data_IF_664195015643
#
_entry.id   IF_664195015643
#
_cell.length_a   1.000
_cell.length_b   1.000
_cell.length_c   1.000
_cell.angle_alpha   90.00
_cell.angle_beta   90.00
_cell.angle_gamma   90.00
#
_symmetry.space_group_name_H-M   'P 1'
#
loop_
_entity.id
_entity.type
_entity.pdbx_description
1 polymer ?
#
# COMPACT_ATOMS: atom_id res chain seq x y z
N UNK A 1 -9.58 22.20 6.36
CA UNK A 1 -9.71 20.61 7.32
C UNK A 1 -8.51 21.13 8.32
N UNK A 2 -8.29 21.02 9.52
CA UNK A 2 -7.60 21.29 10.46
C UNK A 2 -6.77 20.57 10.67
N UNK A 3 -5.22 20.86 10.57
CA UNK A 3 -4.03 19.64 10.46
C UNK A 3 -4.27 18.58 11.07
N UNK A 4 -4.75 18.49 12.47
CA UNK A 4 -4.42 17.16 13.22
C UNK A 4 -6.42 16.17 12.59
N UNK A 5 -7.23 16.83 11.97
CA UNK A 5 -7.83 16.41 11.28
C UNK A 5 -7.80 15.75 9.97
N UNK A 6 -6.81 16.35 8.85
CA UNK A 6 -6.42 16.11 8.10
C UNK A 6 -5.55 14.62 8.19
N UNK A 7 -4.91 14.57 8.64
CA UNK A 7 -3.76 13.68 9.52
C UNK A 7 -4.08 12.44 10.11
N UNK A 8 -5.37 12.31 10.88
CA UNK A 8 -6.12 11.56 11.32
C UNK A 8 -6.87 10.55 9.65
N UNK A 9 -7.35 11.02 8.93
CA UNK A 9 -7.81 11.22 7.47
C UNK A 9 -6.60 10.30 6.64
N UNK A 10 -5.78 10.86 6.57
CA UNK A 10 -4.50 10.52 6.31
C UNK A 10 -4.29 8.98 6.56
N UNK A 11 -4.27 8.94 7.58
CA UNK A 11 -4.21 7.55 8.40
C UNK A 11 -4.91 6.56 8.47
N UNK A 12 -5.98 6.73 8.20
CA UNK A 12 -7.07 5.65 7.83
C UNK A 12 -6.83 5.49 6.41
N UNK A 13 -6.65 6.18 5.31
CA UNK A 13 -6.69 6.25 3.99
C UNK A 13 -5.40 4.93 4.07
N UNK A 14 -4.22 5.14 4.62
CA UNK A 14 -2.96 4.50 4.62
C UNK A 14 -3.65 2.92 5.23
N UNK A 15 -3.95 2.87 6.51
CA UNK A 15 -4.77 1.49 6.44
C UNK A 15 -5.55 0.80 5.83
N UNK A 16 -6.52 1.93 5.23
CA UNK A 16 -7.67 1.31 4.05
C UNK A 16 -6.80 0.66 2.85
N UNK A 17 -5.92 1.64 2.39
CA UNK A 17 -4.87 1.43 1.36
C UNK A 17 -3.90 -0.20 1.30
N UNK A 18 -3.39 -0.43 2.65
CA UNK A 18 -3.12 -1.36 2.92
C UNK A 18 -3.16 -3.31 3.06
N UNK A 19 -4.79 -2.49 3.43
CA UNK A 19 -5.42 -3.73 3.72
C UNK A 19 -5.77 -3.95 2.09
N UNK A 20 -6.22 -3.01 1.29
CA UNK A 20 -6.35 -3.70 -0.20
C UNK A 20 -5.58 -3.79 -0.62
N UNK A 21 -3.96 -3.13 -0.70
CA UNK A 21 -2.49 -3.61 -1.71
C UNK A 21 -2.36 -4.85 -1.29
N UNK A 22 -2.64 -5.90 -0.19
CA UNK A 22 -1.99 -7.11 0.57
C UNK A 22 -3.06 -7.84 -0.01
N UNK A 23 -4.19 -7.59 0.41
CA UNK A 23 -5.48 -8.27 -0.46
C UNK A 23 -5.49 -8.61 -1.90
N UNK A 24 -4.61 -7.37 -2.55
CA UNK A 24 -4.97 -7.72 -3.91
C UNK A 24 -3.55 -8.36 -4.63
N UNK A 25 -2.44 -8.13 -3.67
CA UNK A 25 -1.12 -9.01 -3.83
C UNK A 25 -1.56 -10.75 -4.30
N UNK A 26 -2.18 -10.96 -2.54
CA UNK A 26 -2.43 -12.23 -2.86
C UNK A 26 -3.65 -13.02 -3.48
N UNK A 27 -4.24 -12.25 -3.81
CA UNK A 27 -5.12 -12.16 -4.98
C UNK A 27 -4.85 -12.98 -6.24
N UNK A 28 -3.98 -11.48 -6.54
CA UNK A 28 -3.25 -11.79 -8.48
C UNK A 28 -1.80 -13.13 -7.86
N UNK A 29 -1.51 -12.82 -6.76
CA UNK A 29 -0.27 -13.95 -6.84
C UNK A 29 -1.34 -15.64 -6.74
N UNK A 30 -2.28 -15.87 -6.77
CA UNK A 30 -3.02 -16.67 -6.80
C UNK A 30 -3.46 -17.28 -8.02
N UNK A 31 -2.73 -16.25 -9.25
CA UNK A 31 -3.59 -16.37 -10.62
C UNK A 31 -2.16 -16.71 -11.51
N UNK A 32 -0.58 -16.84 -10.54
CA UNK A 32 0.13 -17.30 -11.53
C UNK A 32 0.58 -18.47 -11.06
N UNK A 33 1.34 -19.10 -11.75
CA UNK A 33 1.71 -20.79 -11.89
C UNK A 33 3.59 -20.70 -10.64
N UNK A 34 3.04 -22.16 -9.71
CA UNK A 34 3.82 -22.52 -8.28
C UNK A 34 5.06 -22.12 -9.19
N UNK A 35 6.05 -21.65 -8.38
CA UNK A 35 7.52 -21.43 -8.67
C UNK A 35 7.88 -20.40 -7.43
N UNK A 36 8.92 -20.60 -6.52
CA UNK A 36 9.45 -19.71 -5.81
C UNK A 36 10.55 -18.63 -6.49
N UNK A 37 10.86 -19.03 -7.05
CA UNK A 37 11.43 -17.54 -8.00
C UNK A 37 10.43 -16.57 -8.15
N UNK A 38 8.82 -16.78 -8.69
CA UNK A 38 7.55 -15.59 -9.29
C UNK A 38 7.33 -15.60 -7.32
N UNK A 39 7.36 -16.12 -6.67
CA UNK A 39 7.24 -15.85 -4.99
C UNK A 39 7.86 -14.69 -4.46
N UNK A 40 9.50 -14.87 -4.70
CA UNK A 40 10.45 -13.93 -4.22
C UNK A 40 10.27 -12.54 -4.85
N UNK A 41 10.22 -12.63 -6.07
CA UNK A 41 9.81 -11.39 -7.20
C UNK A 41 8.78 -10.90 -6.62
N UNK A 42 7.41 -11.52 -6.66
CA UNK A 42 6.39 -10.83 -6.31
C UNK A 42 6.13 -10.19 -5.29
N UNK A 43 6.40 -10.89 -4.04
CA UNK A 43 6.18 -10.14 -2.82
C UNK A 43 7.65 -9.34 -2.39
N UNK A 44 8.38 -9.86 -2.92
CA UNK A 44 9.65 -8.76 -2.62
C UNK A 44 9.51 -7.66 -3.28
N UNK A 45 8.95 -7.19 -4.64
CA UNK A 45 9.00 -5.91 -4.91
C UNK A 45 7.14 -5.32 -4.71
N UNK A 46 6.39 -6.25 -4.62
CA UNK A 46 4.99 -6.01 -3.66
C UNK A 46 5.17 -5.42 -2.24
N UNK A 47 5.96 -5.96 -1.58
CA UNK A 47 5.70 -6.11 -0.20
C UNK A 47 6.66 -4.47 -0.01
N UNK A 48 7.79 -4.20 -1.22
CA UNK A 48 8.24 -3.09 -0.83
C UNK A 48 8.14 -1.45 -1.73
N UNK A 49 7.37 -1.57 -2.61
CA UNK A 49 6.83 -0.91 -3.68
C UNK A 49 5.27 -0.48 -3.20
N UNK A 50 4.68 -0.84 -2.29
CA UNK A 50 3.62 -0.42 -1.29
C UNK A 50 3.89 1.32 -1.09
N UNK A 51 4.87 1.65 -0.41
CA UNK A 51 4.85 2.95 0.39
C UNK A 51 5.31 4.17 -1.35
N UNK A 52 5.07 3.80 -2.42
CA UNK A 52 5.53 5.07 -3.42
C UNK A 52 3.32 5.05 -3.90
N UNK A 53 2.33 4.39 -4.05
CA UNK A 53 1.11 4.92 -3.70
C UNK A 53 1.01 5.95 -3.02
N UNK A 54 1.71 5.84 -1.87
CA UNK A 54 1.08 6.54 -0.50
C UNK A 54 1.65 7.96 -0.15
N UNK A 55 2.85 7.98 -0.82
CA UNK A 55 3.41 9.53 -1.09
C UNK A 55 2.61 10.74 -0.94
N UNK A 56 1.73 10.52 -2.29
CA UNK A 56 0.51 12.23 -2.25
C UNK A 56 -0.40 12.19 -1.55
N UNK A 57 -0.68 11.09 -0.35
CA UNK A 57 -1.15 11.23 0.60
C UNK A 57 -0.82 11.96 1.84
N UNK A 58 0.19 10.94 1.83
CA UNK A 58 1.16 11.81 2.59
C UNK A 58 1.43 13.29 2.76
N UNK A 59 2.03 13.62 1.61
CA UNK A 59 2.47 15.08 1.09
C UNK A 59 0.90 15.46 1.71
N UNK A 60 -0.19 15.37 1.23
CA UNK A 60 -1.16 15.97 1.59
C UNK A 60 -1.86 16.11 2.67
N UNK A 61 -1.39 15.60 3.48
CA UNK A 61 -1.42 15.39 5.02
C UNK A 61 -0.53 16.15 5.69
N UNK A 62 0.81 16.75 5.10
CA UNK A 62 1.74 17.33 5.67
C UNK A 62 1.78 18.60 5.23
N UNK A 63 1.23 19.05 4.20
CA UNK A 63 1.21 20.51 3.61
C UNK A 63 -0.29 21.51 4.93
N UNK A 64 0.56 21.80 5.37
CA UNK A 64 -0.13 22.38 7.17
C UNK A 64 0.74 24.01 6.99
#
# INVERSE_FOLDING_TARGET
MPPRLRRFVAAIGVLLFLVFWVWGLIALRGLLPPSQWIDFLFFGIGGTAWGLPLIPLLRWAERG
#
